data_IF_208773259916
#
_entry.id   IF_208773259916
#
_cell.length_a   1.000
_cell.length_b   1.000
_cell.length_c   1.000
_cell.angle_alpha   90.00
_cell.angle_beta   90.00
_cell.angle_gamma   90.00
#
_symmetry.space_group_name_H-M   'P 1'
#
loop_
_entity.id
_entity.type
_entity.pdbx_description
1 polymer ?
#
# COMPACT_ATOMS: atom_id res chain seq x y z
N UNK A 1 -7.85 5.84 -5.96
CA UNK A 1 -7.32 4.47 -6.47
C UNK A 1 -6.82 3.68 -7.85
N UNK A 2 -5.45 3.69 -8.42
CA UNK A 2 -5.63 2.73 -9.63
C UNK A 2 -6.12 1.49 -9.77
N UNK A 3 -6.10 0.73 -9.02
CA UNK A 3 -6.79 -0.72 -8.98
C UNK A 3 -8.10 -0.46 -9.38
N UNK A 4 -8.76 -1.79 -9.42
CA UNK A 4 -10.15 -1.74 -10.01
C UNK A 4 -10.68 -2.16 -8.63
N UNK A 5 -10.42 -2.35 -7.64
CA UNK A 5 -10.90 -2.29 -6.81
C UNK A 5 -9.54 -2.26 -5.38
N UNK A 6 -9.98 -1.52 -4.17
CA UNK A 6 -9.09 -1.71 -3.09
C UNK A 6 -8.17 -2.99 -2.84
N UNK A 7 -6.74 -2.65 -2.71
CA UNK A 7 -6.08 -4.02 -2.32
C UNK A 7 -5.85 -4.92 -3.84
N UNK A 8 -6.24 -4.14 -4.67
CA UNK A 8 -5.76 -4.94 -6.30
C UNK A 8 -4.53 -5.58 -7.04
N UNK A 9 -4.01 -4.09 -6.33
CA UNK A 9 -2.46 -4.49 -6.98
C UNK A 9 -1.06 -5.04 -5.43
N UNK A 10 -2.15 -5.25 -4.36
CA UNK A 10 -1.15 -5.99 -2.94
C UNK A 10 -0.60 -7.48 -3.58
N UNK A 11 0.39 -7.63 -3.34
CA UNK A 11 0.81 -9.26 -4.13
C UNK A 11 1.50 -9.88 -3.15
N UNK A 12 1.50 -9.54 -1.26
CA UNK A 12 2.03 -9.76 -0.72
C UNK A 12 1.29 -9.64 0.70
N UNK A 13 1.48 -10.38 2.01
CA UNK A 13 1.27 -10.72 2.84
C UNK A 13 1.77 -9.58 3.70
N UNK A 14 1.72 -9.63 5.52
CA UNK A 14 2.57 -8.89 5.98
C UNK A 14 2.10 -9.96 7.70
N UNK A 15 3.43 -9.53 8.18
CA UNK A 15 3.70 -9.51 9.56
C UNK A 15 3.32 -8.39 10.20
N UNK A 16 2.27 -7.62 11.01
CA UNK A 16 1.96 -6.45 11.60
C UNK A 16 1.81 -6.56 12.75
N UNK A 17 1.96 -5.29 13.29
CA UNK A 17 2.34 -4.97 15.11
C UNK A 17 0.56 -4.11 15.18
N UNK A 18 -0.51 -4.79 15.94
CA UNK A 18 -1.76 -4.00 15.62
C UNK A 18 -2.07 -3.32 16.77
N UNK A 19 -1.26 -2.49 17.46
CA UNK A 19 -1.44 -1.22 18.21
C UNK A 19 -2.20 -0.11 17.64
N UNK A 20 -1.73 -0.08 16.31
CA UNK A 20 -2.34 1.41 15.42
C UNK A 20 -3.88 1.02 15.17
N UNK A 21 -4.00 -0.42 14.34
CA UNK A 21 -5.29 -0.47 14.84
C UNK A 21 -6.35 -0.77 15.77
N UNK A 22 -5.79 -1.13 17.07
CA UNK A 22 -6.43 -1.37 18.69
C UNK A 22 -6.56 0.00 18.92
N UNK A 23 -5.69 1.11 18.70
CA UNK A 23 -5.95 2.79 18.98
C UNK A 23 -6.92 2.81 17.47
N UNK A 24 -6.61 2.86 16.89
CA UNK A 24 -7.82 3.63 15.62
C UNK A 24 -9.30 2.97 15.85
N UNK A 25 -9.07 1.75 15.71
CA UNK A 25 -10.43 0.81 15.67
C UNK A 25 -10.46 -0.56 16.76
N UNK A 26 -10.83 0.10 17.62
CA UNK A 26 -11.07 -1.20 18.79
C UNK A 26 -11.75 -2.49 18.82
N UNK A 27 -12.47 -2.53 17.84
CA UNK A 27 -13.00 -3.19 17.45
C UNK A 27 -13.01 -4.08 16.12
N UNK A 28 -11.59 -3.87 15.90
CA UNK A 28 -11.33 -4.15 14.43
C UNK A 28 -11.17 -6.17 14.18
N UNK A 29 -11.05 -6.42 15.26
CA UNK A 29 -10.73 -8.16 15.30
C UNK A 29 -12.15 -8.79 14.94
N UNK A 30 -13.03 -8.26 15.53
CA UNK A 30 -13.86 -8.92 15.63
C UNK A 30 -14.65 -9.53 14.24
N UNK A 31 -15.04 -10.59 13.85
CA UNK A 31 -15.16 -11.01 13.16
C UNK A 31 -14.21 -11.00 11.59
N UNK A 32 -13.22 -10.50 11.82
CA UNK A 32 -12.87 -10.03 10.76
C UNK A 32 -11.62 -11.38 10.51
N UNK A 33 -11.77 -12.44 9.21
CA UNK A 33 -10.98 -13.66 9.07
C UNK A 33 -9.84 -13.04 8.64
N UNK A 34 -8.92 -11.72 7.64
CA UNK A 34 -7.81 -12.29 7.76
C UNK A 34 -6.86 -11.70 8.74
N UNK A 35 -6.94 -11.78 9.86
CA UNK A 35 -6.18 -11.28 10.73
C UNK A 35 -6.00 -12.31 12.07
N UNK A 36 -6.35 -13.77 11.32
CA UNK A 36 -6.71 -14.55 12.78
C UNK A 36 -5.28 -15.52 13.05
N UNK A 37 -3.99 -15.23 12.23
CA UNK A 37 -2.85 -16.07 12.61
C UNK A 37 -2.04 -15.32 13.31
N UNK A 38 -1.65 -15.52 14.87
CA UNK A 38 -0.68 -14.78 15.81
C UNK A 38 0.29 -15.22 15.45
N UNK A 39 1.13 -14.91 15.14
CA UNK A 39 2.86 -15.56 15.51
C UNK A 39 3.11 -15.93 17.00
N UNK A 40 3.27 -16.95 17.45
CA UNK A 40 3.54 -18.07 18.12
C UNK A 40 5.17 -18.08 18.23
N UNK A 41 5.43 -18.04 17.26
CA UNK A 41 7.67 -18.26 17.41
C UNK A 41 8.01 -17.61 16.47
N UNK A 42 9.56 -17.21 16.09
CA UNK A 42 10.50 -16.66 15.37
C UNK A 42 11.39 -17.46 15.29
N UNK A 43 12.10 -18.02 14.28
CA UNK A 43 13.24 -18.86 13.97
C UNK A 43 13.96 -17.87 13.08
N UNK A 44 15.16 -17.65 13.25
CA UNK A 44 15.90 -17.57 12.37
C UNK A 44 17.07 -18.54 11.72
N UNK A 45 17.29 -18.85 10.82
CA UNK A 45 17.96 -20.02 10.12
C UNK A 45 18.95 -19.15 8.99
N UNK A 46 20.58 -19.38 9.41
CA UNK A 46 21.66 -19.57 8.88
C UNK A 46 21.57 -20.63 7.37
N UNK A 47 21.35 -21.00 6.82
CA UNK A 47 22.20 -21.85 5.69
C UNK A 47 23.19 -21.72 5.42
N UNK A 48 24.16 -23.16 5.29
CA UNK A 48 25.08 -23.68 5.33
C UNK A 48 25.62 -24.92 4.33
N UNK A 49 24.40 -25.29 3.92
CA UNK A 49 24.31 -25.98 2.66
C UNK A 49 22.72 -26.39 1.86
N UNK A 50 22.19 -26.95 1.20
CA UNK A 50 21.56 -27.38 0.43
C UNK A 50 20.00 -28.30 1.83
N UNK A 51 21.01 -28.76 2.72
CA UNK A 51 19.67 -29.54 4.00
C UNK A 51 20.38 -29.27 5.27
N UNK A 52 21.18 -28.42 5.69
CA UNK A 52 21.78 -27.78 6.87
C UNK A 52 21.59 -26.25 7.05
N UNK A 53 21.42 -26.25 8.24
CA UNK A 53 21.14 -24.85 8.66
C UNK A 53 21.83 -24.82 10.14
N UNK A 54 22.05 -23.27 10.85
CA UNK A 54 22.25 -23.47 12.05
C UNK A 54 20.86 -22.28 12.83
N UNK A 55 20.62 -22.69 13.78
CA UNK A 55 19.80 -21.90 14.77
C UNK A 55 20.80 -20.78 14.91
N UNK A 56 19.64 -19.42 14.89
CA UNK A 56 20.42 -18.08 15.62
C UNK A 56 19.82 -18.10 16.95
N UNK A 57 20.37 -18.17 18.29
CA UNK A 57 19.99 -18.16 19.43
C UNK A 57 19.03 -16.73 19.46
N UNK A 58 17.68 -16.63 20.05
CA UNK A 58 16.80 -15.91 20.17
C UNK A 58 17.18 -14.50 20.79
N UNK A 59 18.70 -14.66 21.66
CA UNK A 59 19.10 -13.54 22.70
C UNK A 59 19.86 -12.69 21.23
N UNK A 60 20.56 -13.29 20.59
CA UNK A 60 21.24 -12.62 19.46
C UNK A 60 20.41 -12.19 18.18
N UNK A 61 19.19 -12.39 18.02
CA UNK A 61 18.44 -11.64 17.53
C UNK A 61 18.03 -10.37 17.42
N UNK A 62 17.85 -9.31 16.99
CA UNK A 62 17.78 -7.79 16.66
C UNK A 62 15.92 -7.74 17.08
N UNK A 63 15.77 -6.85 18.01
CA UNK A 63 14.67 -6.80 18.73
C UNK A 63 13.27 -6.29 17.34
N UNK A 64 13.60 -5.80 16.73
CA UNK A 64 13.01 -5.74 14.95
C UNK A 64 12.49 -7.06 14.45
N UNK A 65 13.12 -8.00 14.33
CA UNK A 65 12.99 -9.19 14.09
C UNK A 65 12.16 -10.48 15.02
N UNK A 66 11.93 -9.60 15.98
CA UNK A 66 11.07 -10.59 16.88
C UNK A 66 9.35 -9.98 16.56
N UNK A 67 8.73 -11.11 16.36
CA UNK A 67 7.28 -10.70 15.41
C UNK A 67 6.42 -11.26 17.08
N UNK A 68 7.06 -12.41 17.77
CA UNK A 68 5.89 -12.63 18.95
C UNK A 68 4.52 -12.30 19.27
N UNK A 69 3.45 -12.05 19.26
CA UNK A 69 2.07 -11.31 19.43
C UNK A 69 1.96 -10.30 18.07
N UNK A 70 2.36 -10.51 17.31
CA UNK A 70 2.45 -9.85 15.83
C UNK A 70 1.01 -11.00 15.10
N UNK A 71 0.56 -10.28 14.41
CA UNK A 71 -0.37 -10.88 13.41
C UNK A 71 0.02 -11.17 11.83
N UNK A 72 -0.12 -12.27 11.27
CA UNK A 72 -0.06 -12.82 9.57
C UNK A 72 -0.92 -12.49 9.17
N UNK A 73 -1.31 -11.62 8.34
CA UNK A 73 -1.90 -11.43 7.57
C UNK A 73 -1.82 -11.12 6.09
N UNK A 74 -3.56 -11.31 5.06
CA UNK A 74 -3.19 -10.58 3.91
C UNK A 74 -3.43 -8.86 3.92
N UNK A 75 -2.38 -8.37 3.48
CA UNK A 75 -1.87 -6.89 3.26
C UNK A 75 -3.48 -6.90 2.15
N UNK A 76 -3.75 -7.16 1.26
CA UNK A 76 -5.15 -7.16 0.09
C UNK A 76 -6.18 -7.01 0.92
N UNK A 77 -6.82 -8.02 1.65
CA UNK A 77 -7.45 -8.04 2.74
C UNK A 77 -7.67 -7.03 3.61
N UNK A 78 -6.79 -6.57 4.51
CA UNK A 78 -6.64 -6.06 5.29
C UNK A 78 -6.75 -4.73 4.63
N UNK A 79 -6.64 -3.82 3.47
CA UNK A 79 -6.59 -2.65 2.64
C UNK A 79 -8.28 -2.57 2.35
N UNK A 80 -9.32 -3.74 1.73
CA UNK A 80 -10.30 -4.18 1.97
C UNK A 80 -11.09 -3.78 2.80
N UNK A 81 -10.26 -4.06 3.68
CA UNK A 81 -11.20 -3.66 5.40
C UNK A 81 -11.49 -2.58 5.57
N UNK A 82 -10.52 -2.08 5.81
CA UNK A 82 -9.97 -0.19 5.71
C UNK A 82 -10.85 0.20 5.20
N UNK A 83 -10.85 0.26 3.76
CA UNK A 83 -11.68 0.64 2.73
C UNK A 83 -13.26 1.04 2.87
N UNK A 84 -13.46 -0.43 3.58
CA UNK A 84 -15.20 -0.08 3.73
C UNK A 84 -15.34 0.61 5.14
N UNK A 85 -14.56 0.64 5.89
CA UNK A 85 -14.53 1.52 7.24
C UNK A 85 -14.62 2.83 6.77
N UNK A 86 -13.38 3.35 6.25
CA UNK A 86 -13.60 4.75 5.22
C UNK A 86 -14.66 5.04 4.65
N UNK A 87 -15.58 4.10 3.86
CA UNK A 87 -16.87 4.38 3.39
C UNK A 87 -17.57 4.44 4.20
N UNK A 88 -17.94 3.71 5.65
CA UNK A 88 -19.10 4.02 6.25
C UNK A 88 -19.17 4.86 7.46
N UNK A 89 -17.69 5.74 7.46
CA UNK A 89 -17.13 6.92 8.07
C UNK A 89 -17.48 8.03 7.20
N UNK A 90 -18.50 7.70 6.18
CA UNK A 90 -18.31 8.79 4.80
C UNK A 90 -17.13 9.32 3.74
N UNK A 91 -16.18 8.62 3.65
CA UNK A 91 -14.96 9.06 2.85
C UNK A 91 -15.18 8.69 1.59
N UNK A 92 -15.58 9.48 0.43
CA UNK A 92 -15.85 8.88 -1.03
C UNK A 92 -14.04 8.10 -1.41
N UNK A 93 -14.39 6.43 -1.50
CA UNK A 93 -13.37 6.11 -2.13
C UNK A 93 -13.93 5.81 -3.79
N UNK A 94 -12.45 6.13 -4.23
CA UNK A 94 -12.58 5.80 -6.35
C UNK A 94 -12.04 4.83 -6.85
N UNK A 95 -11.82 3.36 -6.29
CA UNK A 95 -11.21 2.37 -7.16
C UNK A 95 -11.66 2.51 -8.77
N UNK A 96 -10.45 2.25 -9.40
CA UNK A 96 -10.30 2.52 -11.03
C UNK A 96 -10.17 3.82 -11.14
N UNK A 97 -10.33 5.31 -10.46
CA UNK A 97 -9.75 6.38 -11.06
C UNK A 97 -8.14 6.57 -10.70
N UNK A 98 -7.41 6.43 -11.56
CA UNK A 98 -6.07 7.11 -11.37
C UNK A 98 -6.21 8.58 -11.07
N UNK A 99 -5.41 8.84 -10.42
CA UNK A 99 -5.26 10.78 -10.56
C UNK A 99 -3.57 11.01 -11.68
N UNK A 100 -3.44 11.38 -12.41
CA UNK A 100 -2.59 11.74 -13.88
C UNK A 100 -2.36 12.89 -13.66
N UNK A 101 -2.73 13.88 -13.02
CA UNK A 101 -1.97 15.35 -12.79
C UNK A 101 -2.31 15.98 -11.89
N UNK A 102 -1.98 17.29 -11.27
CA UNK A 102 -2.34 17.73 -10.58
C UNK A 102 -2.88 19.50 -10.72
N UNK A 103 -3.91 19.63 -9.86
CA UNK A 103 -4.14 21.01 -9.95
C UNK A 103 -3.38 21.94 -8.85
N UNK A 104 -2.61 22.84 -9.84
CA UNK A 104 -1.66 24.15 -9.12
C UNK A 104 -2.05 25.33 -9.31
N UNK A 105 -1.88 25.77 -8.03
CA UNK A 105 -2.73 27.64 -8.37
C UNK A 105 -2.15 28.29 -7.22
N UNK A 106 -0.97 29.27 -8.26
CA UNK A 106 -0.17 30.60 -7.20
C UNK A 106 0.48 29.40 -6.53
N UNK A 107 1.64 28.47 -6.92
CA UNK A 107 2.49 27.54 -6.33
C UNK A 107 2.05 26.77 -5.15
N UNK A 108 0.71 26.15 -5.22
CA UNK A 108 -0.11 25.81 -4.02
C UNK A 108 -0.83 24.10 -5.28
N UNK A 109 -0.92 23.22 -4.45
CA UNK A 109 -1.72 21.97 -4.99
C UNK A 109 -2.94 22.26 -4.29
N UNK A 110 -3.66 22.52 -5.44
CA UNK A 110 -5.45 22.40 -4.84
C UNK A 110 -6.37 21.34 -5.14
N UNK A 111 -5.47 20.61 -5.81
CA UNK A 111 -6.88 18.82 -5.70
C UNK A 111 -5.87 18.18 -7.54
N UNK A 112 -5.94 17.23 -7.37
CA UNK A 112 -5.65 16.25 -8.99
C UNK A 112 -6.76 16.35 -9.96
N UNK A 113 -6.21 16.05 -10.94
CA UNK A 113 -7.13 15.42 -11.93
C UNK A 113 -7.14 13.84 -12.61
N UNK A 114 -7.83 13.22 -12.72
CA UNK A 114 -8.18 11.75 -13.15
C UNK A 114 -7.95 11.53 -14.40
N UNK A 115 -7.85 10.83 -14.57
CA UNK A 115 -7.65 10.12 -16.06
C UNK A 115 -8.51 10.18 -16.80
N UNK A 116 -8.74 9.67 -18.28
CA UNK A 116 -9.84 9.55 -18.83
C UNK A 116 -10.05 7.86 -18.85
N UNK A 117 -11.14 7.56 -19.03
CA UNK A 117 -11.32 6.10 -18.71
C UNK A 117 -11.84 5.67 -20.43
N UNK A 118 -12.44 4.43 -20.28
CA UNK A 118 -12.77 3.67 -21.43
C UNK A 118 -12.20 4.11 -22.96
N UNK A 119 -10.83 3.94 -22.61
CA UNK A 119 -10.00 3.89 -23.51
C UNK A 119 -9.60 2.38 -24.47
N UNK A 120 -9.07 2.34 -25.37
CA UNK A 120 -8.91 1.40 -25.88
C UNK A 120 -7.13 1.31 -25.88
N UNK A 121 -6.32 0.15 -26.22
CA UNK A 121 -5.07 -0.01 -26.07
C UNK A 121 -4.49 0.94 -26.73
N UNK A 122 -4.71 1.42 -27.69
CA UNK A 122 -3.99 2.63 -28.51
C UNK A 122 -4.78 4.37 -28.27
N UNK A 123 -5.30 4.00 -27.09
CA UNK A 123 -5.73 5.51 -26.53
C UNK A 123 -7.00 6.08 -26.93
N UNK A 124 -7.69 4.87 -27.68
CA UNK A 124 -8.85 5.72 -28.75
C UNK A 124 -10.27 5.95 -27.81
N UNK A 125 -11.17 6.46 -27.69
CA UNK A 125 -12.33 6.39 -27.15
C UNK A 125 -13.13 5.28 -27.36
N UNK A 126 -13.31 4.51 -26.81
CA UNK A 126 -14.47 3.44 -27.01
C UNK A 126 -16.45 4.26 -26.24
N UNK A 127 -16.95 3.43 -26.41
CA UNK A 127 -18.67 3.13 -26.32
C UNK A 127 -19.04 3.85 -25.12
N UNK A 128 -17.96 3.25 -23.76
CA UNK A 128 -17.87 3.62 -22.59
C UNK A 128 -16.26 4.94 -22.39
N UNK A 129 -16.18 5.75 -23.47
CA UNK A 129 -15.32 6.75 -22.66
C UNK A 129 -16.01 7.62 -21.80
N UNK A 130 -15.66 8.10 -20.89
CA UNK A 130 -15.39 9.08 -20.24
C UNK A 130 -14.04 9.87 -19.95
N UNK A 131 -14.42 11.34 -20.05
CA UNK A 131 -13.35 12.38 -19.42
C UNK A 131 -13.22 11.97 -18.02
N UNK A 132 -11.74 12.66 -18.22
CA UNK A 132 -11.15 12.80 -16.78
C UNK A 132 -11.67 13.59 -16.16
N UNK A 133 -11.69 14.00 -14.27
CA UNK A 133 -12.32 14.43 -13.38
C UNK A 133 -11.43 15.46 -12.92
N UNK A 134 -11.64 17.08 -12.35
CA UNK A 134 -11.05 17.46 -11.46
C UNK A 134 -11.80 17.38 -10.52
N UNK A 135 -10.40 16.97 -8.89
CA UNK A 135 -11.20 17.28 -7.35
C UNK A 135 -10.39 17.70 -7.01
N UNK A 136 -10.74 18.94 -6.54
CA UNK A 136 -10.49 20.18 -5.62
C UNK A 136 -10.70 19.73 -4.51
N UNK A 137 -9.40 20.22 -3.51
CA UNK A 137 -9.58 20.22 -2.06
C UNK A 137 -8.68 21.42 -1.50
N UNK A 138 -8.79 21.47 -0.21
CA UNK A 138 -8.42 22.44 0.42
C UNK A 138 -6.73 21.93 0.86
N UNK A 139 -6.53 20.51 1.16
CA UNK A 139 -5.65 19.67 1.36
C UNK A 139 -5.25 18.50 0.45
N UNK A 140 -4.36 18.24 -0.52
CA UNK A 140 -3.98 17.39 -0.70
C UNK A 140 -2.97 16.09 -0.48
N UNK A 141 -3.24 15.08 -0.08
CA UNK A 141 -2.52 14.12 0.62
C UNK A 141 -1.69 12.94 -0.54
N UNK A 142 -0.97 13.31 -1.09
CA UNK A 142 -0.62 11.62 -1.89
C UNK A 142 0.26 10.96 -1.04
N UNK A 143 -0.12 9.60 -0.89
CA UNK A 143 0.24 8.51 -0.34
C UNK A 143 0.60 7.43 -1.30
N UNK A 144 1.01 7.39 -2.46
CA UNK A 144 1.12 6.53 -3.34
C UNK A 144 2.30 5.50 -3.23
N UNK A 145 3.28 5.70 -2.18
CA UNK A 145 3.95 4.70 -1.87
C UNK A 145 5.51 5.48 -2.49
N UNK A 146 6.82 4.45 -2.44
CA UNK A 146 7.92 5.13 -2.94
C UNK A 146 8.19 5.26 -4.24
N UNK A 147 7.55 4.46 -5.33
CA UNK A 147 7.78 5.23 -6.88
C UNK A 147 6.20 5.39 -7.05
N UNK A 148 5.67 6.44 -6.16
CA UNK A 148 3.68 7.10 -6.62
C UNK A 148 4.17 7.64 -8.15
N UNK A 149 3.47 8.14 -8.92
CA UNK A 149 3.45 8.72 -10.23
C UNK A 149 3.36 9.94 -10.67
N UNK A 150 2.34 10.61 -9.34
CA UNK A 150 2.40 12.11 -9.35
C UNK A 150 3.67 12.63 -7.94
N UNK A 151 3.61 12.13 -7.40
CA UNK A 151 4.56 11.77 -6.24
C UNK A 151 6.22 12.64 -6.74
N UNK A 152 6.36 11.37 -7.95
CA UNK A 152 7.71 11.96 -8.64
C UNK A 152 7.90 13.22 -9.25
N UNK A 153 6.80 13.52 -9.67
CA UNK A 153 6.92 15.32 -10.36
C UNK A 153 6.88 15.64 -9.60
N UNK A 154 6.12 15.67 -8.05
CA UNK A 154 5.67 16.75 -6.92
C UNK A 154 7.47 17.11 -6.33
N UNK A 155 8.05 15.13 -6.25
CA UNK A 155 9.64 15.83 -5.95
C UNK A 155 10.73 16.39 -6.40
N UNK A 156 10.33 16.10 -7.93
CA UNK A 156 11.36 16.87 -8.86
C UNK A 156 10.78 18.44 -8.40
N UNK A 157 9.66 18.84 -9.14
CA UNK A 157 8.82 20.44 -9.21
C UNK A 157 9.33 21.32 -8.13
N UNK A 158 9.44 20.60 -6.75
CA UNK A 158 9.29 21.27 -5.60
C UNK A 158 10.51 20.85 -5.04
N UNK A 159 11.51 20.27 -5.63
CA UNK A 159 13.02 19.84 -5.23
C UNK A 159 12.94 19.07 -3.84
N UNK A 160 11.80 18.44 -3.42
CA UNK A 160 11.77 18.34 -1.89
C UNK A 160 12.35 16.86 -1.08
N UNK A 161 13.69 16.43 -2.96
CA UNK A 161 14.29 15.65 -2.09
C UNK A 161 15.86 16.01 -2.44
N UNK A 162 15.91 17.66 -2.50
CA UNK A 162 17.46 18.25 -2.27
C UNK A 162 18.03 17.84 -1.30
N UNK A 163 17.59 17.62 -0.11
CA UNK A 163 18.37 17.03 1.03
C UNK A 163 18.50 15.95 1.70
N UNK A 164 18.30 15.02 0.89
CA UNK A 164 17.72 13.54 1.34
C UNK A 164 18.73 12.70 0.48
N UNK A 165 19.53 11.57 1.21
CA UNK A 165 19.89 10.82 0.68
C UNK A 165 19.61 10.23 -0.44
N UNK A 166 19.93 9.44 -1.49
CA UNK A 166 19.38 8.29 -2.55
C UNK A 166 18.65 7.15 -2.16
N UNK A 167 17.57 7.05 -2.16
CA UNK A 167 16.76 6.42 -2.08
C UNK A 167 17.01 4.73 -2.21
N UNK A 168 16.74 3.92 -1.78
CA UNK A 168 17.56 2.98 -1.55
C UNK A 168 16.47 1.80 -2.07
N UNK A 169 15.81 0.88 -2.92
CA UNK A 169 14.67 0.10 -3.56
C UNK A 169 14.96 -1.41 -3.36
N UNK A 170 14.05 -2.32 -2.51
CA UNK A 170 13.98 -3.77 -2.41
C UNK A 170 13.39 -3.90 -3.31
N UNK A 171 13.70 -5.21 -4.36
CA UNK A 171 13.16 -6.13 -5.12
C UNK A 171 12.58 -7.09 -4.66
N UNK A 172 11.22 -7.44 -5.14
CA UNK A 172 10.93 -8.91 -4.27
C UNK A 172 10.23 -9.40 -5.32
N UNK A 173 10.18 -10.75 -5.54
CA UNK A 173 8.76 -11.52 -6.01
C UNK A 173 8.12 -12.60 -5.55
N UNK A 174 7.44 -13.05 -5.75
CA UNK A 174 6.33 -14.01 -5.14
C UNK A 174 5.25 -14.80 -6.66
N UNK A 175 5.62 -16.11 -5.68
CA UNK A 175 4.87 -16.82 -6.95
C UNK A 175 4.00 -17.59 -5.60
N UNK A 176 3.06 -17.67 -6.27
CA UNK A 176 2.23 -19.42 -5.98
C UNK A 176 2.00 -20.34 -6.60
N UNK A 177 2.43 -21.47 -6.48
CA UNK A 177 2.69 -22.98 -7.07
C UNK A 177 1.39 -23.45 -6.39
N UNK A 178 0.42 -24.55 -7.51
CA UNK A 178 -0.32 -25.56 -7.02
C UNK A 178 0.47 -26.29 -7.18
N UNK A 179 0.01 -27.65 -5.86
CA UNK A 179 1.12 -28.83 -5.44
C UNK A 179 0.03 -29.72 -5.61
#
# INVERSE_FOLDING_TARGET
EKGSEIGAHIISGAVIETRSLDELLPDWDEGNNFLQTPVTDDKMLFLTGETSSISVPKFLMPRTMMNHGNRIISLGSMCQYLGRVAEDLGVNVFPGFPAVDVIEEEGRICGVITGDMGLDKDGQPKDSFERGYELRAKQTIFSEGCRGNLGKQLIEEFSLAKDSDPQHYGIGFKEVWNI
#
